data_IF_909204219083
#
_entry.id   IF_909204219083
#
_cell.length_a   1.000
_cell.length_b   1.000
_cell.length_c   1.000
_cell.angle_alpha   90.00
_cell.angle_beta   90.00
_cell.angle_gamma   90.00
#
_symmetry.space_group_name_H-M   'P 1'
#
loop_
_entity.id
_entity.type
_entity.pdbx_description
1 polymer ?
#
# COMPACT_ATOMS: atom_id res chain seq x y z
N UNK A 1 11.61 -10.73 -35.38
CA UNK A 1 12.53 -10.34 -34.57
C UNK A 1 13.15 -8.72 -33.85
N UNK A 2 12.05 -8.49 -32.90
CA UNK A 2 12.26 -7.42 -32.54
C UNK A 2 13.54 -7.42 -31.60
N UNK A 3 14.49 -6.47 -32.11
CA UNK A 3 16.09 -6.62 -31.05
C UNK A 3 15.77 -6.26 -29.83
N UNK A 4 16.66 -6.75 -29.04
CA UNK A 4 16.62 -7.25 -27.08
C UNK A 4 17.48 -5.51 -26.36
N UNK A 5 15.89 -4.99 -25.93
CA UNK A 5 16.24 -4.32 -25.33
C UNK A 5 17.00 -3.92 -24.21
N UNK A 6 18.06 -3.55 -24.08
CA UNK A 6 19.53 -3.93 -23.08
C UNK A 6 19.08 -2.74 -21.66
N UNK A 7 18.24 -1.62 -22.00
CA UNK A 7 18.22 -1.03 -20.97
C UNK A 7 17.02 0.10 -21.58
N UNK A 8 16.18 0.27 -20.24
CA UNK A 8 14.73 0.94 -20.04
C UNK A 8 14.72 1.98 -18.86
N UNK A 9 14.42 3.00 -19.44
CA UNK A 9 14.72 4.21 -18.58
C UNK A 9 12.94 3.70 -17.17
N UNK A 10 13.49 4.64 -16.31
CA UNK A 10 12.23 4.38 -15.39
C UNK A 10 10.95 4.58 -15.28
N UNK A 11 10.69 5.79 -16.19
CA UNK A 11 9.43 6.04 -16.96
C UNK A 11 8.85 5.16 -17.84
N UNK A 12 9.99 4.71 -18.89
CA UNK A 12 9.09 3.47 -19.72
C UNK A 12 8.57 2.30 -19.25
N UNK A 13 9.30 1.92 -17.76
CA UNK A 13 8.89 0.46 -17.24
C UNK A 13 7.61 1.04 -16.02
N UNK A 14 7.39 1.99 -15.99
CA UNK A 14 6.14 2.27 -15.55
C UNK A 14 5.09 2.50 -16.06
N UNK A 15 5.47 3.33 -17.47
CA UNK A 15 4.21 3.22 -18.39
C UNK A 15 3.83 1.14 -19.24
N UNK A 16 5.23 0.45 -19.54
CA UNK A 16 4.58 -0.69 -19.06
C UNK A 16 4.00 -1.96 -18.23
N UNK A 17 4.02 -1.23 -16.95
CA UNK A 17 3.28 -1.10 -15.83
C UNK A 17 1.81 -0.85 -15.60
N UNK A 18 2.00 0.10 -16.33
CA UNK A 18 0.26 1.24 -16.70
C UNK A 18 -0.57 0.50 -17.54
N UNK A 19 -0.02 -0.13 -18.75
CA UNK A 19 -0.05 -0.47 -19.69
C UNK A 19 -0.82 -1.96 -19.37
N UNK A 20 0.09 -2.88 -18.24
CA UNK A 20 0.12 -4.43 -17.76
C UNK A 20 -1.43 -4.10 -16.89
N UNK A 21 -1.41 -2.93 -16.23
CA UNK A 21 -2.64 -2.90 -15.57
C UNK A 21 -4.16 -2.43 -15.84
N UNK A 22 -4.00 -2.14 -17.12
CA UNK A 22 -4.93 -1.54 -17.88
C UNK A 22 -5.60 -3.10 -18.37
N UNK A 23 -4.65 -3.80 -18.56
CA UNK A 23 -5.19 -5.31 -18.95
C UNK A 23 -4.87 -5.76 -20.09
N UNK A 24 -3.93 -4.62 -20.66
CA UNK A 24 -3.40 -5.00 -22.22
C UNK A 24 -2.15 -6.63 -22.16
N UNK A 25 -2.41 -7.23 -23.43
CA UNK A 25 -1.73 -8.34 -23.67
C UNK A 25 -0.41 -8.18 -23.17
N UNK A 26 0.07 -8.71 -22.60
CA UNK A 26 1.68 -8.81 -21.72
C UNK A 26 2.41 -9.26 -23.02
N UNK A 27 2.34 -10.16 -23.70
CA UNK A 27 2.83 -10.85 -24.51
C UNK A 27 3.06 -10.32 -25.69
N UNK A 28 2.51 -9.07 -26.14
CA UNK A 28 2.39 -8.62 -27.14
C UNK A 28 3.39 -7.27 -26.65
N UNK A 29 2.84 -6.51 -25.54
CA UNK A 29 3.54 -5.48 -25.12
C UNK A 29 5.46 -5.95 -24.66
N UNK A 30 5.35 -7.16 -24.52
CA UNK A 30 7.03 -8.00 -24.27
C UNK A 30 7.32 -7.57 -25.93
N UNK A 31 7.03 -8.35 -26.52
CA UNK A 31 7.71 -8.27 -28.01
C UNK A 31 7.39 -6.85 -28.67
N UNK A 32 6.52 -5.73 -28.49
CA UNK A 32 6.98 -4.87 -28.90
C UNK A 32 8.65 -3.84 -28.70
N UNK A 33 8.48 -4.22 -27.51
CA UNK A 33 9.47 -3.73 -26.45
C UNK A 33 10.82 -4.06 -26.52
N UNK A 34 10.74 -5.51 -27.09
CA UNK A 34 12.07 -6.83 -26.94
C UNK A 34 12.33 -6.78 -25.83
N UNK A 35 11.20 -7.16 -24.55
CA UNK A 35 11.91 -8.02 -23.68
C UNK A 35 10.82 -9.11 -23.28
N UNK A 36 11.58 -10.17 -22.02
CA UNK A 36 10.86 -11.16 -21.56
C UNK A 36 9.60 -10.87 -20.64
N UNK A 37 8.55 -11.15 -21.11
CA UNK A 37 7.18 -11.35 -20.05
C UNK A 37 7.56 -11.41 -18.94
N UNK A 38 8.44 -12.24 -18.27
CA UNK A 38 9.07 -12.71 -17.14
C UNK A 38 9.81 -11.23 -16.28
N UNK A 39 10.10 -10.50 -17.19
CA UNK A 39 10.89 -8.92 -16.73
C UNK A 39 10.13 -8.22 -16.34
N UNK A 40 8.63 -7.98 -16.77
CA UNK A 40 7.58 -7.19 -16.83
C UNK A 40 7.40 -8.14 -15.21
N UNK A 41 6.86 -8.93 -15.15
CA UNK A 41 6.39 -9.54 -13.52
C UNK A 41 7.25 -9.11 -12.76
N UNK A 42 8.71 -9.17 -13.12
CA UNK A 42 9.33 -9.23 -12.02
C UNK A 42 9.30 -7.59 -11.49
N UNK A 43 9.03 -6.71 -12.53
CA UNK A 43 9.30 -5.27 -12.41
C UNK A 43 7.89 -5.10 -11.35
N UNK A 44 6.74 -5.69 -11.61
CA UNK A 44 5.25 -5.58 -11.06
C UNK A 44 5.66 -6.17 -9.84
N UNK A 45 6.61 -6.99 -9.48
CA UNK A 45 6.89 -8.17 -7.77
C UNK A 45 7.58 -6.84 -7.07
N UNK A 46 8.92 -6.53 -7.90
CA UNK A 46 10.01 -5.62 -6.96
C UNK A 46 9.03 -4.43 -7.01
N UNK A 47 8.22 -3.87 -7.42
CA UNK A 47 7.55 -2.41 -7.46
C UNK A 47 6.62 -2.28 -6.18
N UNK A 48 5.70 -3.75 -6.17
CA UNK A 48 5.00 -4.09 -4.90
C UNK A 48 5.95 -4.09 -3.70
N UNK A 49 7.01 -4.89 -3.68
CA UNK A 49 8.14 -5.42 -2.45
C UNK A 49 9.05 -4.38 -2.05
N UNK A 50 9.14 -3.53 -2.49
CA UNK A 50 10.58 -2.48 -2.45
C UNK A 50 9.79 -1.08 -2.49
N UNK A 51 8.99 -0.78 -3.61
CA UNK A 51 7.93 0.37 -3.36
C UNK A 51 8.98 1.41 -4.34
N UNK A 52 10.20 1.32 -5.29
CA UNK A 52 10.72 1.56 -6.11
C UNK A 52 11.14 0.53 -7.79
N UNK A 53 11.36 0.63 -8.85
CA UNK A 53 11.85 -0.02 -10.05
C UNK A 53 12.88 0.19 -10.32
N UNK A 54 13.89 1.24 -8.98
CA UNK A 54 15.71 1.48 -9.12
C UNK A 54 15.96 0.01 -8.91
N UNK A 55 16.55 -0.60 -9.59
CA UNK A 55 17.62 -1.98 -9.25
C UNK A 55 18.91 -0.52 -8.88
N UNK A 56 19.20 -0.68 -7.98
CA UNK A 56 19.76 0.07 -7.14
C UNK A 56 21.21 0.03 -8.02
N UNK A 57 21.96 0.55 -8.29
CA UNK A 57 22.96 0.21 -9.64
C UNK A 57 23.95 -0.17 -8.67
N UNK A 58 24.18 -1.70 -8.71
CA UNK A 58 24.93 -2.52 -7.93
C UNK A 58 26.51 -2.14 -7.75
N UNK A 59 27.01 -0.77 -7.71
CA UNK A 59 27.95 0.11 -7.23
C UNK A 59 28.49 -0.64 -6.00
N UNK A 60 29.25 -2.10 -5.93
CA UNK A 60 30.01 -2.71 -5.03
C UNK A 60 29.49 -2.81 -3.40
N UNK A 61 29.67 -4.22 -2.55
CA UNK A 61 29.85 -4.84 -1.79
C UNK A 61 31.25 -4.43 -2.02
N UNK A 62 31.70 -3.36 -0.03
CA UNK A 62 32.68 -3.92 -0.22
C UNK A 62 33.40 -4.51 0.28
N UNK A 63 34.57 -5.29 -0.67
CA UNK A 63 35.27 -6.15 -0.49
C UNK A 63 35.66 -5.96 1.06
N UNK A 64 34.84 -7.59 1.89
CA UNK A 64 35.40 -7.92 2.86
C UNK A 64 36.46 -9.06 2.56
N UNK A 65 37.92 -8.34 2.50
CA UNK A 65 39.30 -8.78 2.43
C UNK A 65 39.19 -9.48 4.09
N UNK A 66 38.12 -10.46 4.49
CA UNK A 66 38.29 -10.83 5.42
C UNK A 66 38.57 -12.43 5.72
N UNK A 67 39.25 -12.98 6.25
CA UNK A 67 39.36 -14.45 5.98
C UNK A 67 39.25 -15.46 4.86
N UNK A 68 40.23 -15.79 4.47
CA UNK A 68 40.38 -17.42 4.39
C UNK A 68 40.44 -18.56 5.93
N UNK A 69 40.01 -19.44 5.64
CA UNK A 69 39.69 -20.43 6.66
C UNK A 69 38.44 -20.28 7.59
N UNK A 70 37.38 -21.46 7.29
CA UNK A 70 36.79 -21.99 7.53
C UNK A 70 35.50 -22.60 7.10
N UNK A 71 35.78 -23.62 6.20
CA UNK A 71 34.74 -24.98 6.26
C UNK A 71 34.04 -25.63 7.02
N UNK A 72 34.21 -24.65 7.65
CA UNK A 72 33.24 -25.75 9.14
C UNK A 72 31.99 -25.11 9.61
N UNK A 73 30.91 -24.89 9.11
CA UNK A 73 30.10 -24.79 9.65
C UNK A 73 28.32 -24.34 8.74
N UNK A 74 28.17 -25.76 8.33
CA UNK A 74 27.28 -25.69 7.44
C UNK A 74 25.76 -26.35 8.33
N UNK A 75 25.84 -26.62 9.66
CA UNK A 75 25.24 -26.95 10.52
C UNK A 75 23.91 -26.11 11.57
N UNK A 76 24.83 -24.27 11.99
CA UNK A 76 23.72 -24.10 13.17
C UNK A 76 23.11 -22.33 13.09
N UNK A 77 23.12 -22.48 11.48
CA UNK A 77 22.61 -20.85 11.29
C UNK A 77 20.82 -20.85 10.85
N UNK A 78 20.29 -21.61 11.76
CA UNK A 78 18.81 -21.18 11.92
C UNK A 78 19.04 -19.95 12.71
N UNK A 79 18.24 -19.04 12.68
CA UNK A 79 17.46 -18.20 13.40
C UNK A 79 18.46 -16.56 13.86
N UNK A 80 18.96 -16.31 12.59
CA UNK A 80 18.74 -14.76 12.70
C UNK A 80 18.24 -13.74 11.34
N UNK A 81 17.23 -13.46 11.88
CA UNK A 81 16.16 -12.74 10.58
C UNK A 81 17.02 -12.04 10.07
N UNK A 82 17.20 -11.97 8.73
CA UNK A 82 17.84 -11.07 7.37
C UNK A 82 17.16 -9.67 7.89
N UNK A 83 17.85 -8.59 7.21
CA UNK A 83 17.31 -7.69 7.88
C UNK A 83 15.96 -6.94 7.00
N UNK A 84 15.56 -7.93 6.00
CA UNK A 84 14.40 -8.03 5.02
C UNK A 84 13.71 -8.37 5.89
N UNK A 85 13.63 -9.58 6.79
CA UNK A 85 12.60 -10.29 7.25
C UNK A 85 12.15 -9.50 8.52
N UNK A 86 12.96 -8.28 9.15
CA UNK A 86 12.96 -7.38 10.23
C UNK A 86 12.06 -5.93 9.60
N UNK A 87 12.34 -6.15 8.27
CA UNK A 87 11.29 -4.91 7.44
C UNK A 87 10.10 -5.45 7.58
N UNK A 88 9.74 -6.75 7.06
CA UNK A 88 8.68 -7.30 6.46
C UNK A 88 7.98 -7.21 8.04
N UNK A 89 8.34 -7.69 8.85
CA UNK A 89 7.61 -7.61 10.48
C UNK A 89 7.21 -6.36 10.73
N UNK A 90 7.94 -5.50 10.43
CA UNK A 90 7.61 -3.60 10.67
C UNK A 90 6.63 -3.41 9.71
N UNK A 91 6.45 -3.70 8.38
CA UNK A 91 5.90 -3.52 7.74
C UNK A 91 4.68 -4.34 8.33
N UNK A 92 4.67 -5.25 7.96
CA UNK A 92 2.84 -6.23 8.85
C UNK A 92 2.22 -5.94 10.10
N UNK A 93 3.30 -5.17 11.19
CA UNK A 93 2.73 -4.66 12.15
C UNK A 93 2.27 -3.41 12.14
N UNK A 94 2.45 -2.29 10.77
CA UNK A 94 2.02 -1.45 10.55
C UNK A 94 0.59 -1.44 9.79
N UNK A 95 0.85 -2.55 8.96
CA UNK A 95 -0.59 -2.48 8.02
C UNK A 95 -2.06 -3.11 9.36
N UNK A 96 -1.85 -3.50 10.02
CA UNK A 96 -2.57 -4.44 11.12
C UNK A 96 -2.91 -2.95 12.31
N UNK A 97 -2.18 -2.26 12.34
CA UNK A 97 -2.25 -0.87 13.39
C UNK A 97 -3.15 0.22 12.48
N UNK A 98 -3.10 0.15 11.46
CA UNK A 98 -3.66 1.07 9.82
C UNK A 98 -5.21 0.43 9.62
N UNK A 99 -5.31 -1.00 9.61
CA UNK A 99 -6.87 -1.68 9.68
C UNK A 99 -7.24 -1.54 11.07
N UNK A 100 -6.74 -1.91 12.42
CA UNK A 100 -7.47 -1.16 13.58
C UNK A 100 -8.28 -0.13 13.46
N UNK A 101 -7.09 1.17 13.09
CA UNK A 101 -7.76 2.88 12.70
C UNK A 101 -8.57 2.71 11.90
N UNK A 102 -8.43 2.14 11.23
CA UNK A 102 -9.74 2.27 9.90
C UNK A 102 -11.11 1.73 10.12
N UNK A 103 -11.30 0.31 11.27
CA UNK A 103 -12.03 -0.09 11.56
C UNK A 103 -12.62 0.71 12.62
N UNK A 104 -11.91 1.28 13.63
CA UNK A 104 -12.44 2.48 14.70
C UNK A 104 -12.98 3.60 13.84
N UNK A 105 -12.56 3.93 12.74
CA UNK A 105 -13.05 5.17 12.28
C UNK A 105 -13.93 5.08 11.41
N UNK A 106 -14.48 3.53 11.31
CA UNK A 106 -15.73 3.25 10.53
C UNK A 106 -16.94 2.99 11.56
N UNK A 107 -16.44 2.98 12.99
CA UNK A 107 -17.32 2.21 13.95
C UNK A 107 -17.74 3.86 14.08
N UNK A 108 -16.78 4.94 14.42
CA UNK A 108 -16.99 6.12 14.90
C UNK A 108 -17.65 6.84 13.84
N UNK A 109 -18.29 6.87 12.44
CA UNK A 109 -18.55 6.99 11.48
C UNK A 109 -20.04 6.97 11.76
N UNK A 110 -20.30 5.62 11.73
CA UNK A 110 -21.69 5.34 11.40
C UNK A 110 -22.48 5.53 13.03
N UNK A 111 -21.59 5.51 14.46
CA UNK A 111 -22.17 6.00 15.50
C UNK A 111 -22.51 7.70 15.25
N UNK A 112 -21.70 8.27 14.48
CA UNK A 112 -21.99 9.96 14.16
C UNK A 112 -23.16 10.19 13.34
N UNK A 113 -23.66 9.10 12.45
CA UNK A 113 -24.84 8.90 11.41
C UNK A 113 -25.65 9.01 11.86
N UNK A 114 -25.44 7.58 13.03
CA UNK A 114 -26.80 7.62 13.94
C UNK A 114 -27.30 8.15 14.75
N UNK A 115 -26.54 9.07 15.42
CA UNK A 115 -26.45 10.49 16.27
C UNK A 115 -27.16 11.85 15.27
N UNK A 116 -26.60 12.02 14.37
CA UNK A 116 -27.11 13.08 13.08
C UNK A 116 -28.57 12.53 13.17
N UNK A 117 -29.09 11.37 12.56
CA UNK A 117 -30.32 11.27 12.24
C UNK A 117 -31.70 11.60 13.32
N UNK A 118 -30.97 11.19 14.52
CA UNK A 118 -31.93 10.95 15.49
C UNK A 118 -31.86 12.73 15.95
N UNK A 119 -31.04 13.45 16.36
CA UNK A 119 -31.09 14.96 16.10
C UNK A 119 -32.20 15.39 15.16
N UNK A 120 -32.15 15.06 13.86
CA UNK A 120 -32.83 15.79 12.42
C UNK A 120 -34.69 15.44 12.96
N UNK A 121 -34.44 13.72 13.31
CA UNK A 121 -35.89 13.06 14.11
C UNK A 121 -36.39 14.04 15.06
N UNK A 122 -35.71 14.59 15.83
CA UNK A 122 -36.44 15.50 17.14
C UNK A 122 -36.60 17.15 16.53
N UNK A 123 -35.68 16.76 15.80
CA UNK A 123 -35.54 18.48 15.30
C UNK A 123 -37.39 19.04 14.25
N UNK A 124 -37.24 17.46 14.24
CA UNK A 124 -38.36 17.32 12.89
C UNK A 124 -40.11 17.30 13.65
N UNK A 125 -39.59 16.56 14.81
CA UNK A 125 -40.82 16.45 16.33
C UNK A 125 -41.22 17.75 16.61
N UNK A 126 -40.19 18.65 16.72
CA UNK A 126 -40.18 19.87 16.97
C UNK A 126 -40.34 21.21 16.25
N UNK A 127 -40.22 20.97 15.38
CA UNK A 127 -40.75 21.71 14.20
C UNK A 127 -41.99 21.21 13.31
N UNK A 128 -43.27 20.20 13.97
CA UNK A 128 -44.16 20.00 13.71
C UNK A 128 -44.67 21.38 13.87
N UNK A 129 -45.98 22.15 12.88
CA UNK A 129 -46.21 23.03 12.90
C UNK A 129 -47.73 22.75 14.21
N UNK A 130 -47.60 22.85 14.84
CA UNK A 130 -48.58 22.91 15.93
C UNK A 130 -48.34 22.68 17.85
N UNK A 131 -47.48 23.55 18.17
CA UNK A 131 -47.97 23.72 19.80
C UNK A 131 -47.57 25.69 19.65
N UNK A 132 -49.22 26.33 19.73
CA UNK A 132 -49.28 27.22 20.13
C UNK A 132 -48.43 27.81 21.47
N UNK A 133 -47.58 27.70 22.30
CA UNK A 133 -47.30 27.99 23.59
C UNK A 133 -47.16 29.58 23.39
N UNK A 134 -48.24 30.70 23.52
CA UNK A 134 -48.69 31.67 23.66
C UNK A 134 -48.60 32.16 25.50
N UNK A 135 -47.90 33.03 26.13
CA UNK A 135 -48.75 33.96 27.18
C UNK A 135 -47.93 33.67 28.15
N UNK A 136 -47.71 34.11 29.15
CA UNK A 136 -47.55 35.37 30.08
C UNK A 136 -46.17 34.93 30.61
N UNK A 137 -44.85 36.04 30.16
CA UNK A 137 -44.02 37.20 31.11
C UNK A 137 -44.79 37.89 32.20
N UNK A 138 -44.82 37.45 33.32
CA UNK A 138 -45.89 38.22 34.24
C UNK A 138 -44.58 39.36 34.64
N UNK A 139 -45.04 40.60 35.09
CA UNK A 139 -44.03 41.63 35.48
C UNK A 139 -44.70 41.51 37.03
N UNK A 140 -43.86 41.21 38.15
CA UNK A 140 -43.89 41.85 39.58
C UNK A 140 -42.15 42.20 39.96
#
# INVERSE_FOLDING_TARGET
MAGRQRFIDEDQKRELLQRMEAGENVSKLADEVGISRQRLYEWRDHLRLYGDLKSRRRGRPARSTAGLDGAAQLQNSVDLPTPQEKALTKDRRRIRELEQKVGQQQLDLDFFREALRHFEEDQRRSSAPGETGSSNSSKR
#
